data_IF_958477829565
#
_entry.id   IF_958477829565
#
_cell.length_a   1.000
_cell.length_b   1.000
_cell.length_c   1.000
_cell.angle_alpha   90.00
_cell.angle_beta   90.00
_cell.angle_gamma   90.00
#
_symmetry.space_group_name_H-M   'P 1'
#
loop_
_entity.id
_entity.type
_entity.pdbx_description
1 polymer ?
#
# COMPACT_ATOMS: atom_id res chain seq x y z
N UNK A 1 -5.75 -29.42 3.73
CA UNK A 1 -5.69 -28.12 3.38
C UNK A 1 -5.68 -26.70 3.83
N UNK A 2 -6.60 -26.58 4.44
CA UNK A 2 -6.71 -24.79 5.21
C UNK A 2 -5.31 -24.37 6.05
N UNK A 3 -4.40 -25.01 6.59
CA UNK A 3 -3.45 -25.24 7.13
C UNK A 3 -1.87 -24.48 6.40
N UNK A 4 -1.97 -24.99 5.14
CA UNK A 4 -1.40 -24.14 4.16
C UNK A 4 -1.74 -22.56 3.67
N UNK A 5 -3.16 -22.09 4.04
CA UNK A 5 -3.81 -21.03 3.98
C UNK A 5 -3.03 -20.06 4.82
N UNK A 6 -3.10 -20.19 6.06
CA UNK A 6 -2.65 -19.78 7.61
C UNK A 6 -1.99 -18.94 7.18
N UNK A 7 -0.56 -18.83 6.93
CA UNK A 7 0.14 -17.57 6.70
C UNK A 7 -0.68 -16.33 5.82
N UNK A 8 -1.58 -17.02 4.96
CA UNK A 8 -2.08 -15.88 3.91
C UNK A 8 -3.33 -15.38 4.16
N UNK A 9 -3.68 -15.54 5.37
CA UNK A 9 -5.06 -14.58 5.54
C UNK A 9 -5.13 -13.41 5.93
N UNK A 10 -3.97 -12.96 6.39
CA UNK A 10 -3.88 -11.57 6.68
C UNK A 10 -3.58 -10.88 5.16
N UNK A 11 -3.13 -11.15 4.45
CA UNK A 11 -2.33 -10.57 2.73
C UNK A 11 -4.30 -11.01 2.19
N UNK A 12 -4.75 -11.76 2.13
CA UNK A 12 -5.88 -11.67 1.80
C UNK A 12 -6.49 -10.66 2.25
N UNK A 13 -6.83 -10.48 3.75
CA UNK A 13 -7.67 -9.51 4.79
C UNK A 13 -7.10 -8.36 4.08
N UNK A 14 -6.00 -7.83 3.96
CA UNK A 14 -5.55 -6.62 3.75
C UNK A 14 -6.19 -6.04 2.02
N UNK A 15 -5.40 -7.19 1.27
CA UNK A 15 -6.05 -6.92 -0.17
C UNK A 15 -7.66 -6.61 -0.25
N UNK A 16 -8.34 -7.32 0.55
CA UNK A 16 -9.56 -7.33 0.23
C UNK A 16 -10.11 -5.83 1.30
N UNK A 17 -9.46 -5.40 2.26
CA UNK A 17 -9.93 -4.29 3.05
C UNK A 17 -9.71 -3.36 2.19
N UNK A 18 -8.17 -3.07 1.48
CA UNK A 18 -8.02 -1.82 0.74
C UNK A 18 -9.03 -1.43 -0.09
N UNK A 19 -9.42 -2.02 -1.54
CA UNK A 19 -10.22 -1.74 -2.30
C UNK A 19 -11.80 -1.59 -1.61
N UNK A 20 -11.99 -1.70 -0.54
CA UNK A 20 -13.68 -2.08 0.17
C UNK A 20 -13.34 -0.54 0.94
N UNK A 21 -12.39 -0.44 1.51
CA UNK A 21 -12.21 1.06 2.13
C UNK A 21 -11.79 2.19 1.23
N UNK A 22 -11.18 2.45 0.04
CA UNK A 22 -11.53 3.32 -1.29
C UNK A 22 -12.93 3.39 -1.60
N UNK A 23 -13.78 2.09 -1.88
CA UNK A 23 -14.98 2.38 -2.45
C UNK A 23 -15.78 2.90 -1.64
N UNK A 24 -15.37 2.88 -0.16
CA UNK A 24 -16.61 3.20 0.92
C UNK A 24 -15.78 4.97 1.06
N UNK A 25 -14.89 5.40 0.75
CA UNK A 25 -14.44 6.72 0.78
C UNK A 25 -14.87 7.39 -0.59
N UNK A 26 -14.73 6.85 -1.25
CA UNK A 26 -15.24 7.11 -2.89
C UNK A 26 -16.61 7.95 -2.71
N UNK A 27 -17.64 7.06 -1.75
CA UNK A 27 -19.12 7.84 -1.36
C UNK A 27 -19.35 8.70 0.26
N UNK A 28 -18.04 9.09 0.64
CA UNK A 28 -18.30 9.92 1.50
C UNK A 28 -18.52 11.31 1.34
N UNK A 29 -19.67 11.61 2.13
CA UNK A 29 -19.73 13.71 1.60
C UNK A 29 -19.30 14.08 2.87
N UNK A 30 -19.20 13.36 4.39
CA UNK A 30 -19.32 14.73 5.27
C UNK A 30 -17.70 13.69 5.79
N UNK A 31 -17.07 15.08 6.85
CA UNK A 31 -15.81 14.51 7.58
C UNK A 31 -15.84 13.77 8.74
N UNK A 32 -17.30 13.31 9.41
CA UNK A 32 -17.20 12.64 10.59
C UNK A 32 -17.28 10.94 9.76
N UNK A 33 -17.74 11.00 8.59
CA UNK A 33 -17.27 9.87 7.74
C UNK A 33 -16.12 8.91 8.15
N UNK A 34 -15.47 9.67 7.06
CA UNK A 34 -13.89 10.04 7.55
C UNK A 34 -13.25 10.04 8.21
N UNK A 35 -13.41 10.59 9.55
CA UNK A 35 -12.86 9.94 10.79
C UNK A 35 -13.51 8.17 11.04
N UNK A 36 -14.55 8.36 10.96
CA UNK A 36 -14.98 6.60 11.46
C UNK A 36 -14.02 5.98 10.37
N UNK A 37 -13.82 6.13 9.06
CA UNK A 37 -12.96 5.21 8.33
C UNK A 37 -11.57 5.32 8.93
N UNK A 38 -10.88 6.09 9.36
CA UNK A 38 -9.31 6.75 10.00
C UNK A 38 -9.77 5.87 11.74
N UNK A 39 -10.42 5.79 11.91
CA UNK A 39 -10.17 5.20 13.56
C UNK A 39 -10.40 3.31 13.01
N UNK A 40 -11.19 2.97 12.27
CA UNK A 40 -11.38 1.52 11.67
C UNK A 40 -10.16 1.08 11.23
N UNK A 41 -9.93 1.96 10.22
CA UNK A 41 -8.27 1.35 9.51
C UNK A 41 -7.15 1.60 11.15
N UNK A 42 -7.35 2.63 11.76
CA UNK A 42 -6.04 2.38 13.19
C UNK A 42 -6.32 1.15 13.96
N UNK A 43 -7.57 0.87 14.38
CA UNK A 43 -7.94 -0.08 14.90
C UNK A 43 -7.12 -1.47 13.94
N UNK A 44 -7.62 -1.50 13.07
CA UNK A 44 -6.67 -2.51 12.18
C UNK A 44 -5.67 -3.02 12.17
N UNK A 45 -4.98 -1.61 11.85
CA UNK A 45 -3.76 -1.65 11.44
C UNK A 45 -2.81 -2.11 13.10
N UNK A 46 -3.54 -1.41 14.20
CA UNK A 46 -3.28 -1.68 15.51
C UNK A 46 -3.43 -3.32 16.17
N UNK A 47 -4.34 -4.29 15.57
CA UNK A 47 -4.31 -5.50 15.99
C UNK A 47 -3.73 -6.16 15.19
N UNK A 48 -3.65 -5.92 13.71
CA UNK A 48 -2.46 -6.14 12.82
C UNK A 48 -1.21 -6.50 13.10
N UNK A 49 -1.02 -5.68 13.56
CA UNK A 49 0.52 -4.98 13.63
C UNK A 49 0.88 -5.44 15.51
N UNK A 50 -0.04 -5.94 15.99
CA UNK A 50 -0.04 -7.18 17.51
C UNK A 50 0.50 -8.34 17.26
N UNK A 51 0.02 -9.00 16.19
CA UNK A 51 0.40 -10.38 15.70
C UNK A 51 2.20 -9.95 14.91
N UNK A 52 2.95 -8.84 14.62
CA UNK A 52 4.14 -8.74 14.18
C UNK A 52 4.92 -8.54 15.82
N UNK A 53 6.27 -9.04 15.32
CA UNK A 53 7.65 -8.95 16.38
C UNK A 53 7.48 -7.29 16.62
N UNK A 54 8.26 -7.04 18.13
CA UNK A 54 8.36 -5.71 18.58
C UNK A 54 8.97 -5.00 17.84
N UNK A 55 9.91 -5.49 16.92
CA UNK A 55 10.94 -4.37 15.90
C UNK A 55 10.11 -3.82 14.27
N UNK A 56 9.37 -5.20 14.05
CA UNK A 56 8.56 -5.07 12.90
C UNK A 56 7.57 -3.99 13.26
N UNK A 57 6.66 -3.79 14.30
CA UNK A 57 6.03 -3.11 14.80
C UNK A 57 6.18 -2.32 15.03
N UNK A 58 7.56 -1.32 15.68
CA UNK A 58 8.07 -0.25 15.64
C UNK A 58 8.02 0.32 14.39
N UNK A 59 8.38 -0.46 13.28
CA UNK A 59 8.93 -0.36 11.62
C UNK A 59 7.49 0.23 11.16
N UNK A 60 6.76 -0.43 11.25
CA UNK A 60 5.38 0.29 11.13
C UNK A 60 4.53 0.88 11.69
N UNK A 61 4.59 1.18 12.55
CA UNK A 61 4.30 3.00 13.23
C UNK A 61 5.21 4.20 12.55
N UNK A 62 6.68 3.95 12.89
CA UNK A 62 7.56 4.70 11.82
C UNK A 62 7.42 5.45 10.40
N UNK A 63 7.04 4.07 9.94
CA UNK A 63 6.18 4.21 8.78
C UNK A 63 4.86 5.50 8.63
N UNK A 64 4.09 4.44 9.24
CA UNK A 64 2.67 5.75 9.70
C UNK A 64 3.47 7.40 9.68
N UNK A 65 4.46 7.84 10.75
CA UNK A 65 5.13 8.54 11.11
C UNK A 65 5.54 9.46 9.78
N UNK A 66 6.42 8.48 8.92
CA UNK A 66 6.89 9.64 7.67
C UNK A 66 5.80 9.77 6.83
N UNK A 67 5.65 8.56 6.60
CA UNK A 67 4.94 8.69 5.82
C UNK A 67 3.42 9.90 5.38
N UNK A 68 2.77 10.34 6.99
CA UNK A 68 1.81 11.01 7.25
C UNK A 68 3.00 12.09 6.81
N UNK A 69 3.90 12.79 7.28
CA UNK A 69 4.73 13.73 6.65
C UNK A 69 5.15 14.03 5.35
N UNK A 70 5.19 13.20 4.41
CA UNK A 70 5.23 13.32 3.37
C UNK A 70 3.59 13.40 2.58
N UNK A 71 2.29 12.98 3.03
CA UNK A 71 1.30 13.11 2.67
C UNK A 71 1.06 14.26 2.96
N UNK A 72 1.36 15.21 3.84
CA UNK A 72 1.18 16.99 4.46
C UNK A 72 1.80 17.51 3.52
N UNK A 73 3.23 17.21 3.66
CA UNK A 73 4.19 17.88 2.18
C UNK A 73 3.64 17.69 1.02
N UNK A 74 3.22 16.52 0.49
CA UNK A 74 3.01 16.37 -0.89
C UNK A 74 1.85 16.92 -1.76
N UNK A 75 0.92 16.70 -0.09
CA UNK A 75 -0.59 17.57 -0.80
C UNK A 75 -1.26 19.10 -0.37
N UNK A 76 -0.39 19.00 1.22
CA UNK A 76 -0.99 20.74 1.75
C UNK A 76 -0.08 21.45 1.75
N UNK A 77 1.19 21.38 1.29
CA UNK A 77 2.52 22.25 1.44
C UNK A 77 2.84 22.79 0.11
N UNK A 78 3.39 21.12 -1.01
CA UNK A 78 3.81 21.36 -2.47
C UNK A 78 2.47 21.47 -3.20
N UNK A 79 1.63 20.54 -2.59
CA UNK A 79 0.11 20.83 -3.75
C UNK A 79 0.06 19.93 -4.89
N UNK A 80 1.46 18.89 -4.71
CA UNK A 80 1.41 17.69 -6.27
C UNK A 80 0.35 17.31 -6.40
N UNK A 81 -0.01 16.98 -5.55
CA UNK A 81 -1.79 16.32 -5.54
C UNK A 81 -2.86 16.86 -4.35
N UNK A 82 -4.41 16.66 -4.84
CA UNK A 82 -4.96 17.55 -3.89
C UNK A 82 -5.80 16.11 -3.59
N UNK A 83 -6.32 16.34 -2.23
CA UNK A 83 -7.66 15.61 -1.37
C UNK A 83 -8.49 15.65 -1.68
N UNK A 84 -10.03 15.41 -2.05
CA UNK A 84 -11.42 15.93 -1.85
C UNK A 84 -11.89 16.76 -1.09
N UNK A 85 -11.74 16.78 -0.18
CA UNK A 85 -11.92 17.36 1.45
C UNK A 85 -10.69 18.13 1.78
N UNK A 86 -9.91 18.38 0.96
CA UNK A 86 -8.71 19.60 0.80
C UNK A 86 -7.70 19.42 2.65
N UNK A 87 -8.28 18.18 3.04
CA UNK A 87 -7.68 17.22 4.16
C UNK A 87 -6.97 16.06 3.76
N UNK A 88 -5.99 15.66 4.55
CA UNK A 88 -5.62 14.20 4.31
C UNK A 88 -6.71 13.37 5.47
N UNK A 89 -6.78 12.48 4.52
CA UNK A 89 -8.14 11.48 5.11
C UNK A 89 -7.17 10.68 6.39
N UNK A 90 -8.13 10.44 7.11
CA UNK A 90 -7.41 10.24 9.13
C UNK A 90 -6.72 8.35 8.59
N UNK A 91 -7.82 8.08 7.58
CA UNK A 91 -6.99 6.45 7.29
C UNK A 91 -6.18 6.17 5.95
N UNK A 92 -5.34 7.33 5.66
CA UNK A 92 -4.58 7.35 5.05
C UNK A 92 -2.95 7.02 5.48
N UNK A 93 -2.93 7.80 6.74
CA UNK A 93 -1.65 7.01 7.63
C UNK A 93 -1.59 5.46 8.35
N UNK A 94 -2.24 5.12 8.58
CA UNK A 94 -2.24 3.51 9.05
C UNK A 94 -2.71 2.93 7.86
N UNK A 95 -2.90 3.32 6.58
CA UNK A 95 -3.23 2.81 5.65
C UNK A 95 -1.59 2.25 5.11
N UNK A 96 -1.01 3.60 4.98
CA UNK A 96 0.46 3.08 4.34
C UNK A 96 1.19 1.93 5.63
N UNK A 97 1.04 2.41 6.65
CA UNK A 97 1.32 1.38 7.63
C UNK A 97 0.75 -0.32 7.50
N UNK A 98 -0.47 -0.64 6.96
CA UNK A 98 -1.33 -1.68 6.91
C UNK A 98 -0.07 -2.18 5.23
N UNK A 99 0.32 -1.60 4.59
CA UNK A 99 0.85 -2.03 3.32
C UNK A 99 2.72 -2.30 3.52
N UNK A 100 2.76 -1.33 4.25
CA UNK A 100 4.15 -1.97 4.93
C UNK A 100 4.12 -3.28 5.58
N UNK A 101 3.06 -3.30 6.58
CA UNK A 101 3.27 -4.56 7.33
C UNK A 101 2.87 -5.55 6.51
N UNK A 102 2.10 -5.65 5.66
CA UNK A 102 1.54 -6.30 4.33
C UNK A 102 2.77 -7.37 3.57
N UNK A 103 3.63 -6.04 3.09
CA UNK A 103 5.44 -6.49 2.48
C UNK A 103 6.07 -7.10 3.48
N UNK A 104 5.90 -6.77 4.80
CA UNK A 104 7.16 -7.34 5.74
C UNK A 104 6.46 -9.07 6.30
N UNK A 105 4.76 -9.12 6.19
CA UNK A 105 4.50 -10.59 6.13
C UNK A 105 4.71 -11.04 4.96
N UNK A 106 4.13 -10.58 3.44
CA UNK A 106 4.76 -11.44 2.07
C UNK A 106 6.00 -12.10 2.07
N UNK A 107 6.85 -11.08 2.80
CA UNK A 107 7.95 -11.56 2.81
C UNK A 107 8.62 -13.10 3.31
N UNK A 108 8.11 -12.79 4.32
CA UNK A 108 8.22 -14.18 5.33
C UNK A 108 7.26 -15.40 4.61
N UNK A 109 6.42 -15.19 3.91
CA UNK A 109 5.93 -16.89 3.28
C UNK A 109 6.35 -17.70 2.52
N UNK A 110 6.38 -19.09 2.59
CA UNK A 110 6.94 -20.03 1.65
C UNK A 110 7.01 -19.33 -0.04
N UNK A 111 6.09 -19.19 -0.45
CA UNK A 111 6.13 -18.59 -2.09
C UNK A 111 7.44 -17.96 -2.38
N UNK A 112 7.61 -16.63 -1.48
CA UNK A 112 8.72 -15.12 -0.93
C UNK A 112 10.17 -16.08 -1.38
N UNK A 113 10.13 -16.89 -0.10
CA UNK A 113 10.94 -18.01 0.45
C UNK A 113 11.70 -18.37 -0.96
N UNK A 114 10.79 -19.22 -1.70
CA UNK A 114 11.00 -20.47 -2.65
C UNK A 114 11.42 -19.62 -3.62
N UNK A 115 10.89 -18.71 -4.38
CA UNK A 115 10.49 -18.40 -5.62
C UNK A 115 10.94 -16.47 -5.69
N UNK A 116 11.65 -16.01 -4.30
CA UNK A 116 11.80 -14.61 -4.69
C UNK A 116 12.11 -14.09 -5.89
N UNK A 117 13.00 -14.37 -6.67
CA UNK A 117 13.65 -13.62 -7.96
C UNK A 117 12.19 -14.11 -8.94
N UNK A 118 11.47 -15.12 -9.09
CA UNK A 118 10.53 -15.07 -10.04
C UNK A 118 9.18 -14.37 -9.48
N UNK A 119 9.06 -14.59 -7.88
CA UNK A 119 8.00 -13.00 -7.47
C UNK A 119 8.41 -12.12 -7.91
N UNK A 120 9.65 -11.14 -7.81
CA UNK A 120 9.86 -10.54 -8.15
C UNK A 120 9.74 -9.66 -10.03
N UNK A 121 10.20 -10.71 -10.55
CA UNK A 121 10.03 -10.44 -12.08
C UNK A 121 8.02 -10.25 -12.31
N UNK A 122 7.48 -11.25 -11.86
CA UNK A 122 5.96 -11.10 -12.01
C UNK A 122 5.64 -9.90 -10.67
N UNK A 123 6.00 -9.33 -10.36
CA UNK A 123 5.61 -8.10 -9.66
C UNK A 123 6.20 -7.28 -10.62
N UNK A 124 7.64 -7.25 -10.95
CA UNK A 124 7.66 -5.37 -11.81
C UNK A 124 6.86 -5.75 -12.99
N UNK A 125 6.47 -7.13 -13.81
CA UNK A 125 6.06 -7.23 -15.19
C UNK A 125 4.35 -7.12 -15.06
N UNK A 126 3.88 -7.22 -13.37
CA UNK A 126 2.46 -6.70 -13.29
C UNK A 126 2.11 -4.92 -13.28
N UNK A 127 3.08 -4.72 -12.29
CA UNK A 127 3.23 -2.77 -12.86
C UNK A 127 4.23 -2.22 -13.79
N UNK A 128 4.92 -3.02 -14.51
CA UNK A 128 5.18 -2.40 -16.00
C UNK A 128 3.98 -2.73 -16.79
N UNK A 129 3.09 -3.55 -16.83
CA UNK A 129 1.67 -3.83 -17.49
C UNK A 129 0.92 -2.42 -17.04
N UNK A 130 0.65 -2.49 -16.10
CA UNK A 130 0.08 -1.13 -14.93
C UNK A 130 0.30 -0.02 -15.87
N UNK A 131 1.93 0.59 -15.72
CA UNK A 131 2.15 1.64 -16.07
C UNK A 131 1.99 2.01 -17.48
N UNK A 132 2.44 1.04 -18.30
CA UNK A 132 1.73 0.85 -19.49
C UNK A 132 0.25 1.00 -19.84
N UNK A 133 -0.83 0.53 -18.78
CA UNK A 133 -2.24 1.05 -19.36
C UNK A 133 -2.34 2.13 -19.05
N UNK A 134 -2.10 2.56 -17.72
CA UNK A 134 -1.86 4.13 -17.04
C UNK A 134 -1.62 5.02 -18.29
N UNK A 135 -1.00 4.85 -18.92
CA UNK A 135 -0.17 5.83 -20.01
C UNK A 135 -1.27 5.70 -21.64
N UNK A 136 -1.84 4.70 -21.36
CA UNK A 136 -2.41 4.39 -23.21
C UNK A 136 -3.91 3.97 -22.57
N UNK A 137 -4.00 2.75 -22.53
CA UNK A 137 -5.38 2.58 -22.46
C UNK A 137 -6.57 3.37 -20.96
N UNK A 138 -6.04 3.00 -20.20
CA UNK A 138 -6.48 3.58 -19.04
C UNK A 138 -7.10 5.26 -19.00
N UNK A 139 -6.28 6.53 -19.55
CA UNK A 139 -6.89 7.33 -20.06
C UNK A 139 -8.33 7.29 -20.89
N UNK A 140 -8.13 6.41 -21.38
CA UNK A 140 -9.47 6.30 -22.23
C UNK A 140 -11.08 6.36 -21.56
N UNK A 141 -10.65 5.64 -20.39
CA UNK A 141 -11.66 5.06 -19.89
C UNK A 141 -12.12 6.19 -18.61
N UNK A 142 -10.67 6.74 -17.79
CA UNK A 142 -10.93 7.17 -16.42
C UNK A 142 -10.37 8.54 -16.84
N UNK A 143 -10.08 9.28 -17.82
CA UNK A 143 -9.95 10.66 -18.20
C UNK A 143 -8.28 11.15 -17.88
N UNK A 144 -7.57 10.07 -17.20
CA UNK A 144 -6.48 10.67 -16.43
C UNK A 144 -5.23 9.86 -16.51
N UNK A 145 -3.89 10.42 -16.91
CA UNK A 145 -3.16 9.79 -17.41
C UNK A 145 -1.70 9.66 -15.86
N UNK A 146 -1.52 8.38 -15.58
CA UNK A 146 -0.67 7.73 -14.62
C UNK A 146 0.77 8.38 -14.79
N UNK A 147 1.13 9.48 -15.03
CA UNK A 147 2.15 10.06 -15.21
C UNK A 147 2.67 9.72 -14.07
N UNK A 148 2.79 9.71 -12.88
CA UNK A 148 3.32 9.47 -11.57
C UNK A 148 3.54 8.02 -11.76
N UNK A 149 3.15 7.51 -11.71
CA UNK A 149 3.18 5.39 -11.55
C UNK A 149 3.99 5.59 -12.72
N UNK A 150 3.88 6.28 -13.94
CA UNK A 150 5.52 5.38 -14.48
C UNK A 150 6.20 6.22 -14.30
N UNK A 151 6.82 7.24 -13.50
CA UNK A 151 8.04 8.22 -13.59
C UNK A 151 8.25 7.14 -12.06
N UNK A 152 7.53 6.44 -11.01
CA UNK A 152 7.94 5.84 -10.06
C UNK A 152 8.51 4.44 -9.95
N UNK A 153 7.97 4.12 -11.89
CA UNK A 153 8.31 2.73 -11.73
C UNK A 153 9.64 2.44 -12.01
N UNK A 154 10.74 3.24 -13.06
CA UNK A 154 12.21 3.01 -13.00
C UNK A 154 12.56 2.75 -11.40
N UNK A 155 12.25 3.57 -10.50
CA UNK A 155 12.58 3.64 -9.20
C UNK A 155 12.48 2.47 -8.21
N UNK A 156 11.11 1.60 -8.99
CA UNK A 156 10.62 0.73 -8.04
C UNK A 156 11.57 -0.34 -8.65
N UNK A 157 11.83 -0.32 -10.41
CA UNK A 157 12.56 -1.61 -10.59
C UNK A 157 14.11 -1.67 -9.88
N UNK A 158 14.72 -0.27 -9.90
CA UNK A 158 15.70 -0.67 -9.32
C UNK A 158 15.88 -1.21 -7.72
N UNK A 159 15.08 -0.76 -7.20
CA UNK A 159 14.80 -1.53 -6.14
C UNK A 159 14.64 -2.86 -5.71
N UNK A 160 13.97 -3.51 -7.02
CA UNK A 160 13.36 -4.86 -7.27
C UNK A 160 14.76 -5.83 -7.70
N UNK A 161 15.46 -5.21 -8.71
CA UNK A 161 15.99 -5.83 -9.52
C UNK A 161 17.80 -5.64 -8.39
N UNK A 162 17.76 -4.83 -7.86
CA UNK A 162 19.37 -4.66 -7.09
C UNK A 162 19.17 -4.84 -5.76
N UNK A 163 18.10 -5.31 -5.38
CA UNK A 163 18.08 -5.65 -3.50
C UNK A 163 18.69 -7.03 -3.86
N UNK A 164 20.10 -7.08 -2.98
CA UNK A 164 20.45 -8.14 -2.41
C UNK A 164 19.72 -9.51 -1.40
N UNK A 165 18.68 -8.66 -0.62
CA UNK A 165 17.72 -9.33 -0.02
C UNK A 165 16.57 -9.57 -0.21
N UNK A 166 16.21 -10.75 -0.94
CA UNK A 166 14.77 -10.82 -1.68
C UNK A 166 13.68 -10.91 -0.69
N UNK A 167 13.63 -11.12 0.32
CA UNK A 167 13.14 -11.54 1.67
C UNK A 167 12.88 -10.07 2.81
N UNK A 168 13.71 -9.25 2.88
CA UNK A 168 13.43 -8.02 3.57
C UNK A 168 13.77 -6.63 2.69
N UNK A 169 13.48 -5.84 2.98
CA UNK A 169 13.51 -4.28 2.94
C UNK A 169 14.91 -4.04 3.19
#
# INVERSE_FOLDING_TARGET
>A
MLDRLKPYWLHAYLLTYTPLLLLADSRITALWQQWALGLLTFALLYLAALKAPKEQRMQVWICVGVATGFEIFGSLIWGVYRYRLHNVPLFVPPGHGLVYLFGLLAARTPVVIKYGRRVGRVILASAGLWAVAGLTVLPIITGRVDLQGALCLPVFAWFVLRSPRWPLF
#
